data_IF_181111012994
#
_entry.id   IF_181111012994
#
_cell.length_a   1.000
_cell.length_b   1.000
_cell.length_c   1.000
_cell.angle_alpha   90.00
_cell.angle_beta   90.00
_cell.angle_gamma   90.00
#
_symmetry.space_group_name_H-M   'P 1'
#
loop_
_entity.id
_entity.type
_entity.pdbx_description
1 polymer ?
#
# COMPACT_ATOMS: atom_id res chain seq x y z
N UNK A 1 -7.86 -18.16 -5.15
CA UNK A 1 -6.69 -18.59 -5.03
C UNK A 1 -6.89 -18.70 -3.52
N UNK A 2 -6.38 -19.64 -2.51
CA UNK A 2 -6.13 -19.59 -0.89
C UNK A 2 -5.35 -18.72 -0.24
N UNK A 3 -5.27 -18.73 0.87
CA UNK A 3 -4.61 -17.97 1.77
C UNK A 3 -2.51 -17.82 1.50
N UNK A 4 -2.72 -19.27 1.56
CA UNK A 4 -1.43 -20.11 1.41
C UNK A 4 -0.71 -19.90 0.50
N UNK A 5 -1.07 -19.93 -0.93
CA UNK A 5 -1.15 -19.52 -2.08
C UNK A 5 -0.81 -17.93 -2.40
N UNK A 6 -1.46 -17.31 -1.70
CA UNK A 6 -1.14 -15.78 -1.87
C UNK A 6 -0.26 -15.38 -1.68
N UNK A 7 -0.02 -15.64 -0.01
CA UNK A 7 1.12 -15.42 0.67
C UNK A 7 2.47 -15.80 0.41
N UNK A 8 2.50 -16.96 -0.44
CA UNK A 8 3.55 -17.68 -1.28
C UNK A 8 4.43 -16.53 -2.58
N UNK A 9 3.10 -15.98 -3.22
CA UNK A 9 3.13 -15.30 -4.25
C UNK A 9 3.47 -13.62 -3.58
N UNK A 10 3.03 -13.52 -2.27
CA UNK A 10 3.67 -12.04 -1.83
C UNK A 10 5.01 -12.34 -1.81
N UNK A 11 5.78 -13.80 -1.12
CA UNK A 11 6.60 -13.65 -0.83
C UNK A 11 7.81 -13.56 -1.68
N UNK A 12 7.43 -14.28 -2.81
CA UNK A 12 8.35 -13.76 -3.88
C UNK A 12 8.66 -12.63 -4.80
N UNK A 13 7.36 -11.53 -4.54
CA UNK A 13 7.22 -10.54 -5.09
C UNK A 13 8.20 -9.54 -4.00
N UNK A 14 7.90 -9.85 -2.75
CA UNK A 14 8.69 -9.13 -1.81
C UNK A 14 10.21 -9.58 -2.20
N UNK A 15 11.16 -10.62 -2.24
CA UNK A 15 12.22 -10.97 -2.55
C UNK A 15 12.44 -10.66 -4.25
N UNK A 16 11.94 -10.00 -4.94
CA UNK A 16 12.20 -9.47 -5.75
C UNK A 16 12.28 -8.30 -5.76
N UNK A 17 11.99 -7.39 -5.10
CA UNK A 17 12.74 -6.18 -4.57
C UNK A 17 13.20 -5.93 -3.59
N UNK A 18 14.04 -7.09 -2.68
CA UNK A 18 15.36 -6.90 -2.53
C UNK A 18 14.92 -6.94 -1.13
N UNK A 19 13.75 -7.21 -0.58
CA UNK A 19 13.24 -6.79 0.78
C UNK A 19 13.09 -8.41 1.56
N UNK A 20 14.85 -9.18 1.56
CA UNK A 20 15.16 -10.25 1.97
C UNK A 20 14.79 -10.48 3.53
N UNK A 21 14.72 -11.47 4.36
CA UNK A 21 13.63 -12.00 5.35
C UNK A 21 12.40 -11.22 5.59
N UNK A 22 12.29 -11.38 7.32
CA UNK A 22 10.97 -10.87 7.35
C UNK A 22 9.64 -12.04 7.13
N UNK A 23 8.57 -11.81 7.48
CA UNK A 23 7.33 -12.67 7.81
C UNK A 23 6.18 -11.61 7.04
N UNK A 24 5.33 -12.55 6.04
CA UNK A 24 4.39 -11.94 5.87
C UNK A 24 2.61 -12.66 6.14
N UNK A 25 2.28 -11.86 7.32
CA UNK A 25 0.91 -12.16 7.65
C UNK A 25 -0.23 -11.70 6.90
N UNK A 26 -1.17 -12.65 6.57
CA UNK A 26 -2.29 -12.17 6.39
C UNK A 26 -3.76 -12.51 6.79
N UNK A 27 -3.87 -11.96 7.40
CA UNK A 27 -5.38 -11.77 8.36
C UNK A 27 -6.94 -11.54 7.61
N UNK A 28 -7.75 -12.71 7.91
CA UNK A 28 -8.90 -12.42 7.30
C UNK A 28 -10.16 -11.47 8.51
N UNK A 29 -10.93 -10.87 8.39
CA UNK A 29 -11.79 -10.06 9.50
C UNK A 29 -13.24 -10.35 8.62
N UNK A 30 -14.21 -10.59 9.35
CA UNK A 30 -15.84 -10.88 8.95
C UNK A 30 -16.24 -9.39 9.01
N UNK A 31 -15.91 -8.75 9.73
CA UNK A 31 -16.00 -7.26 9.74
C UNK A 31 -14.78 -5.82 10.03
N UNK A 32 -15.12 -5.32 9.44
CA UNK A 32 -13.38 -4.41 9.32
C UNK A 32 -14.76 -2.65 8.33
N UNK A 33 -14.19 -1.25 8.86
CA UNK A 33 -14.49 -0.36 7.96
C UNK A 33 -13.52 -0.50 6.80
N UNK A 34 -12.64 -0.87 6.26
CA UNK A 34 -11.75 -0.88 5.23
C UNK A 34 -11.84 -2.34 5.01
N UNK A 35 -11.87 -2.33 3.67
CA UNK A 35 -11.65 -4.00 2.66
C UNK A 35 -10.34 -4.32 2.98
N UNK A 36 -9.52 -3.34 3.11
CA UNK A 36 -7.87 -4.14 3.31
C UNK A 36 -7.04 -2.66 3.78
N UNK A 37 -6.28 -3.13 4.60
CA UNK A 37 -5.35 -2.97 5.48
C UNK A 37 -3.85 -3.12 5.15
N UNK A 38 -3.27 -2.75 5.35
CA UNK A 38 -1.53 -2.83 5.38
C UNK A 38 -0.34 -2.27 6.62
N UNK A 39 0.57 -2.79 6.92
CA UNK A 39 1.59 -2.47 7.57
C UNK A 39 2.90 -2.72 7.70
N UNK A 40 3.69 -2.57 7.77
CA UNK A 40 4.95 -3.13 8.11
C UNK A 40 5.96 -2.74 9.37
N UNK A 41 6.39 -3.91 9.79
CA UNK A 41 7.82 -3.37 10.72
C UNK A 41 9.14 -3.11 9.93
N UNK A 42 9.76 -1.99 10.23
CA UNK A 42 11.52 -2.08 9.07
C UNK A 42 11.93 -3.39 9.97
N UNK A 43 12.13 -3.44 11.03
CA UNK A 43 12.94 -4.67 12.12
C UNK A 43 12.65 -5.54 11.41
N UNK A 44 13.49 -6.13 10.60
CA UNK A 44 13.16 -7.57 9.99
C UNK A 44 11.85 -7.94 8.97
N UNK A 45 11.47 -6.39 8.37
CA UNK A 45 11.08 -6.56 7.19
C UNK A 45 9.22 -7.64 7.19
N UNK A 46 8.80 -7.22 8.59
CA UNK A 46 7.56 -8.11 8.59
C UNK A 46 6.36 -7.04 8.38
N UNK A 47 5.90 -8.01 7.45
CA UNK A 47 3.99 -7.17 6.79
C UNK A 47 3.13 -7.89 7.05
N UNK A 48 2.28 -6.97 7.99
CA UNK A 48 0.30 -7.48 8.09
C UNK A 48 -0.06 -6.78 7.67
N UNK A 49 -0.49 -8.08 6.40
CA UNK A 49 -2.02 -7.66 5.80
C UNK A 49 -3.21 -7.67 6.74
N UNK A 50 -4.20 -7.07 6.40
CA UNK A 50 -5.46 -6.92 6.85
C UNK A 50 -6.60 -7.38 5.73
N UNK A 51 -7.49 -8.37 5.76
CA UNK A 51 -7.99 -8.61 4.34
C UNK A 51 -9.71 -8.63 4.96
N UNK A 52 -10.93 -7.94 4.28
CA UNK A 52 -12.39 -8.25 4.60
C UNK A 52 -12.50 -9.57 4.21
N UNK A 53 -12.91 -10.46 4.98
CA UNK A 53 -13.47 -11.92 4.49
C UNK A 53 -14.33 -12.02 3.04
N UNK A 54 -13.80 -12.40 1.97
CA UNK A 54 -14.60 -12.68 0.91
C UNK A 54 -15.06 -11.52 -0.05
N UNK A 55 -13.67 -11.04 0.22
CA UNK A 55 -13.52 -9.35 -0.13
C UNK A 55 -12.75 -9.88 -1.86
N UNK A 56 -13.60 -9.20 -3.01
CA UNK A 56 -13.22 -9.35 -4.33
C UNK A 56 -13.11 -8.25 -4.75
N UNK A 57 -11.77 -7.55 -5.02
CA UNK A 57 -11.31 -5.75 -5.53
C UNK A 57 -12.16 -5.52 -7.18
N UNK A 58 -12.34 -6.98 -8.03
CA UNK A 58 -13.03 -7.14 -9.37
C UNK A 58 -14.28 -7.55 -9.38
N UNK A 59 -14.99 -6.66 -8.42
CA UNK A 59 -16.71 -7.30 -7.99
C UNK A 59 -17.54 -6.27 -9.49
N UNK A 60 -17.46 -5.09 -9.86
CA UNK A 60 -18.14 -4.26 -10.75
C UNK A 60 -17.90 -4.53 -11.98
N UNK A 61 -18.70 -4.26 -12.74
CA UNK A 61 -18.20 -3.88 -14.16
C UNK A 61 -17.45 -3.19 -15.16
N UNK A 62 -17.37 -2.17 -14.11
CA UNK A 62 -15.96 -1.23 -14.34
C UNK A 62 -14.54 -1.66 -14.01
N UNK A 63 -14.43 -2.56 -12.97
CA UNK A 63 -12.72 -2.93 -12.31
C UNK A 63 -13.23 -4.12 -12.71
N UNK A 64 -14.26 -5.13 -13.54
CA UNK A 64 -13.87 -6.08 -14.67
C UNK A 64 -13.82 -5.95 -16.20
N UNK A 65 -14.24 -4.63 -16.22
CA UNK A 65 -13.43 -4.59 -17.99
C UNK A 65 -11.96 -3.89 -17.60
N UNK A 66 -11.84 -2.89 -16.56
CA UNK A 66 -10.38 -2.69 -16.27
C UNK A 66 -9.66 -3.99 -16.25
N UNK A 67 -9.67 -4.72 -15.53
CA UNK A 67 -9.25 -6.11 -15.36
C UNK A 67 -8.62 -6.74 -16.34
N UNK A 68 -9.79 -6.88 -17.41
CA UNK A 68 -9.94 -7.49 -18.54
C UNK A 68 -8.49 -6.22 -19.50
N UNK A 69 -8.47 -5.33 -19.93
CA UNK A 69 -8.12 -4.50 -20.15
C UNK A 69 -6.26 -4.61 -19.90
N UNK A 70 -5.77 -4.85 -18.18
CA UNK A 70 -4.80 -4.76 -18.22
C UNK A 70 -4.31 -6.47 -17.71
N UNK A 71 -4.99 -7.39 -18.38
CA UNK A 71 -4.70 -8.67 -18.10
C UNK A 71 -4.78 -9.21 -16.29
N UNK A 72 -5.29 -8.35 -15.51
CA UNK A 72 -5.12 -8.77 -14.09
C UNK A 72 -6.01 -10.37 -14.01
N UNK A 73 -4.69 -11.18 -13.11
CA UNK A 73 -5.17 -12.79 -13.47
C UNK A 73 -6.40 -12.77 -12.04
N UNK A 74 -5.59 -12.30 -11.47
CA UNK A 74 -5.97 -12.05 -9.40
C UNK A 74 -5.90 -11.42 -9.17
N UNK A 75 -7.03 -10.15 -8.61
CA UNK A 75 -7.18 -8.85 -8.27
C UNK A 75 -6.83 -8.85 -7.04
N UNK A 76 -7.11 -9.77 -5.87
CA UNK A 76 -6.48 -9.88 -5.06
C UNK A 76 -5.01 -9.66 -4.60
N UNK A 77 -4.21 -10.74 -5.07
CA UNK A 77 -2.97 -10.88 -5.49
C UNK A 77 -2.55 -8.99 -6.05
N UNK A 78 -3.10 -8.91 -6.98
CA UNK A 78 -2.16 -8.05 -7.61
C UNK A 78 -2.46 -6.26 -6.50
N UNK A 79 -3.45 -6.33 -5.61
CA UNK A 79 -4.16 -5.22 -4.94
C UNK A 79 -3.17 -5.41 -3.64
N UNK A 80 -3.08 -6.89 -2.82
CA UNK A 80 -2.37 -7.15 -1.95
C UNK A 80 -0.72 -6.58 -2.16
N UNK A 81 -0.18 -6.70 -2.92
CA UNK A 81 1.35 -6.82 -3.71
C UNK A 81 1.13 -5.33 -3.83
N UNK A 82 0.19 -4.68 -4.57
CA UNK A 82 0.91 -3.09 -4.33
C UNK A 82 0.67 -2.57 -2.80
N UNK A 83 -0.52 -2.78 -1.75
CA UNK A 83 -0.81 -2.76 -0.28
C UNK A 83 0.20 -3.16 0.34
N UNK A 84 0.64 -4.48 0.67
CA UNK A 84 1.56 -4.75 1.51
C UNK A 84 3.09 -4.90 0.86
N UNK A 85 3.23 -5.10 -0.46
CA UNK A 85 4.79 -5.08 -0.88
C UNK A 85 5.26 -3.83 -1.52
N UNK A 86 4.60 -3.24 -2.15
CA UNK A 86 4.99 -2.03 -3.14
C UNK A 86 4.56 -1.01 -1.69
N UNK A 87 3.43 -0.73 -1.22
CA UNK A 87 3.42 0.69 -1.00
C UNK A 87 3.59 0.59 0.85
N UNK A 88 3.48 0.02 1.58
CA UNK A 88 4.19 0.04 2.86
C UNK A 88 5.47 -0.13 3.01
N UNK A 89 6.60 -0.61 2.62
CA UNK A 89 7.42 -0.48 2.59
C UNK A 89 8.31 0.58 1.96
N UNK A 90 7.42 1.19 1.33
CA UNK A 90 8.44 2.32 0.50
C UNK A 90 8.08 3.77 1.42
N UNK A 91 7.32 3.62 2.55
CA UNK A 91 7.69 4.30 3.47
C UNK A 91 9.18 4.57 4.41
N UNK A 92 9.58 3.50 4.46
CA UNK A 92 11.15 3.49 5.09
C UNK A 92 12.34 3.32 3.83
N UNK A 93 13.14 3.47 4.46
CA UNK A 93 14.57 3.48 3.14
C UNK A 93 14.40 1.84 3.59
N UNK A 94 15.18 1.32 1.76
CA UNK A 94 14.93 -0.03 0.95
C UNK A 94 16.48 0.12 1.43
N UNK A 95 17.02 -1.38 1.49
CA UNK A 95 18.57 -1.30 1.46
C UNK A 95 18.86 -1.21 0.33
N UNK A 96 19.72 -0.36 0.21
CA UNK A 96 20.78 0.00 -1.35
C UNK A 96 21.22 -1.21 -1.74
N UNK A 97 21.01 -1.75 -1.53
CA UNK A 97 22.42 -3.53 -2.33
C UNK A 97 20.70 -4.13 -2.83
N UNK A 98 19.79 -3.77 -3.29
CA UNK A 98 18.90 -4.02 -4.24
C UNK A 98 19.33 -3.91 -5.69
N UNK A 99 20.73 -3.60 -5.87
CA UNK A 99 21.28 -3.40 -6.96
C UNK A 99 20.49 -1.97 -7.92
N UNK A 100 19.25 -1.68 -8.09
CA UNK A 100 18.21 -1.41 -9.06
C UNK A 100 18.13 -0.15 -8.48
N UNK A 101 18.60 1.07 -7.43
CA UNK A 101 18.96 2.31 -7.11
C UNK A 101 17.28 2.36 -6.35
N UNK A 102 17.47 2.24 -5.16
CA UNK A 102 16.34 2.48 -4.43
C UNK A 102 15.45 3.72 -4.49
N UNK A 103 14.36 3.76 -5.29
CA UNK A 103 13.43 4.78 -5.23
C UNK A 103 13.20 5.93 -4.13
N UNK A 104 13.12 5.21 -3.29
CA UNK A 104 12.74 5.25 -1.56
C UNK A 104 14.35 5.83 -0.92
N UNK A 105 15.59 5.89 -1.35
CA UNK A 105 16.38 6.25 -0.68
C UNK A 105 16.86 7.40 0.20
N UNK A 106 16.29 8.57 -0.32
CA UNK A 106 16.02 10.03 0.26
C UNK A 106 14.63 10.05 1.37
N UNK A 107 14.24 8.92 1.40
CA UNK A 107 12.68 9.32 2.34
C UNK A 107 13.11 9.23 3.76
N UNK A 108 12.14 10.07 4.88
CA UNK A 108 12.82 10.15 6.29
C UNK A 108 11.29 10.45 6.45
N UNK A 109 10.85 9.88 7.14
CA UNK A 109 9.23 9.40 8.17
C UNK A 109 9.11 10.32 9.06
N UNK A 110 9.97 10.73 9.82
CA UNK A 110 10.07 10.98 10.92
C UNK A 110 10.17 12.75 10.89
N UNK A 111 11.32 13.12 9.94
CA UNK A 111 11.90 14.40 9.21
C UNK A 111 10.28 15.08 8.70
N UNK A 112 9.74 14.45 7.76
CA UNK A 112 8.38 14.48 7.27
C UNK A 112 7.46 14.94 8.63
N UNK A 113 7.11 13.68 9.67
CA UNK A 113 6.20 13.95 10.67
C UNK A 113 6.71 15.66 11.41
N UNK A 114 7.97 15.86 11.50
CA UNK A 114 8.61 16.83 12.49
C UNK A 114 8.29 18.01 11.34
N UNK A 115 8.17 18.38 10.50
CA UNK A 115 8.28 19.29 9.43
C UNK A 115 6.83 19.23 9.23
N UNK A 116 5.54 18.49 8.84
CA UNK A 116 4.21 18.93 9.26
C UNK A 116 3.68 19.02 10.84
N UNK A 117 4.41 18.75 11.67
CA UNK A 117 4.16 19.21 13.39
C UNK A 117 4.04 20.86 13.12
N UNK A 118 5.31 21.13 12.48
CA UNK A 118 6.32 22.59 12.47
C UNK A 118 5.18 23.93 12.07
N UNK A 119 4.60 22.87 10.52
CA UNK A 119 3.75 23.63 9.75
C UNK A 119 2.57 24.24 9.98
N UNK A 120 1.63 22.98 10.67
CA UNK A 120 0.55 22.92 10.97
C UNK A 120 0.05 24.22 12.83
N UNK A 121 -1.13 24.60 12.17
CA UNK A 121 -1.88 25.64 13.34
C UNK A 121 -1.94 24.48 15.05
N UNK A 122 -1.82 25.28 15.68
CA UNK A 122 -1.47 24.27 17.47
C UNK A 122 -2.62 23.62 17.02
N UNK A 123 -4.39 23.86 16.35
CA UNK A 123 -5.48 23.12 16.82
C UNK A 123 -5.39 22.27 16.20
N UNK A 124 -4.50 21.95 14.86
CA UNK A 124 -4.16 21.47 14.03
C UNK A 124 -3.58 20.05 13.86
N UNK A 125 -2.87 20.29 15.13
CA UNK A 125 -1.40 19.26 15.11
C UNK A 125 -1.66 17.97 16.00
N UNK A 126 -2.42 17.50 16.21
CA UNK A 126 -3.30 16.59 16.35
C UNK A 126 -3.94 15.56 15.38
N UNK A 127 -3.23 16.06 13.91
CA UNK A 127 -3.98 15.57 12.59
C UNK A 127 -2.65 15.76 11.75
N UNK A 128 -1.38 16.08 12.71
CA UNK A 128 0.26 15.61 11.98
C UNK A 128 0.42 14.84 11.14
N UNK A 129 0.24 13.29 12.15
CA UNK A 129 0.71 12.02 11.56
C UNK A 129 0.02 11.74 10.19
N UNK A 130 -1.96 11.81 10.16
CA UNK A 130 -2.67 12.19 8.73
C UNK A 130 -1.79 12.41 7.61
N UNK A 131 -1.65 13.74 7.76
CA UNK A 131 -1.26 14.97 7.16
C UNK A 131 -0.18 14.62 6.56
N UNK A 132 0.73 14.14 7.41
CA UNK A 132 2.77 13.73 6.70
C UNK A 132 2.27 11.92 5.87
N UNK A 133 1.43 11.59 6.42
CA UNK A 133 0.76 10.51 6.01
C UNK A 133 0.66 10.10 3.99
N UNK A 134 -0.44 11.47 4.38
CA UNK A 134 -1.21 11.79 2.81
C UNK A 134 -0.32 12.52 2.17
N UNK A 135 1.30 13.28 2.54
CA UNK A 135 2.17 14.05 1.83
C UNK A 135 3.13 12.95 1.21
N UNK A 136 3.27 11.85 1.98
CA UNK A 136 4.28 10.17 1.90
C UNK A 136 3.07 10.01 0.45
N UNK A 137 2.39 9.70 0.74
CA UNK A 137 1.70 8.76 -0.39
C UNK A 137 1.35 9.22 -1.99
N UNK A 138 1.62 10.99 -1.58
CA UNK A 138 1.68 11.68 -2.78
C UNK A 138 3.40 11.09 -3.71
N UNK A 139 4.18 10.80 -3.07
CA UNK A 139 5.66 10.65 -3.25
C UNK A 139 5.63 9.39 -3.52
N UNK A 140 5.31 8.46 -2.72
CA UNK A 140 5.45 6.85 -2.78
C UNK A 140 4.14 6.27 -4.14
N UNK A 141 3.69 6.16 -4.21
CA UNK A 141 2.73 5.89 -4.91
C UNK A 141 3.28 5.95 -6.60
N UNK A 142 3.39 7.48 -7.16
CA UNK A 142 4.36 7.44 -8.36
C UNK A 142 5.77 6.45 -8.41
N UNK A 143 6.10 6.14 -7.65
CA UNK A 143 7.60 5.17 -7.26
C UNK A 143 7.02 4.03 -7.14
N UNK A 144 5.90 3.36 -6.43
CA UNK A 144 5.21 2.18 -6.78
C UNK A 144 5.11 1.88 -7.98
N UNK A 145 4.92 2.63 -9.05
CA UNK A 145 4.87 2.21 -10.40
C UNK A 145 5.97 2.09 -10.94
N UNK A 146 6.65 3.04 -10.57
CA UNK A 146 8.61 2.66 -11.54
C UNK A 146 8.87 1.48 -11.25
N UNK A 147 8.85 1.24 -9.81
CA UNK A 147 9.05 -0.36 -8.89
C UNK A 147 8.49 -1.65 -10.36
N UNK A 148 7.36 -1.27 -10.37
CA UNK A 148 6.22 -2.46 -10.58
C UNK A 148 5.95 -2.54 -11.93
N UNK A 149 6.05 -1.20 -13.03
CA UNK A 149 5.84 -1.46 -14.33
C UNK A 149 4.33 -0.75 -14.69
N UNK A 150 3.33 -0.59 -13.39
CA UNK A 150 2.34 -0.44 -13.68
C UNK A 150 1.41 0.17 -12.70
N UNK A 151 0.42 0.87 -12.86
CA UNK A 151 -0.76 1.63 -11.53
C UNK A 151 -1.84 0.01 -11.34
N UNK A 152 -2.32 -0.93 -11.56
CA UNK A 152 -3.00 -2.15 -11.35
C UNK A 152 -3.16 -1.96 -10.24
N UNK A 153 -2.61 -2.46 -9.06
CA UNK A 153 -2.78 -2.02 -7.96
C UNK A 153 -3.24 -1.23 -7.08
N UNK A 154 -2.27 -0.30 -7.58
CA UNK A 154 -3.01 1.38 -6.93
C UNK A 154 -4.40 1.66 -7.11
N UNK A 155 -4.61 1.65 -8.37
CA UNK A 155 -6.33 1.52 -9.56
C UNK A 155 -7.14 0.65 -8.71
N UNK A 156 -7.03 -0.45 -7.83
CA UNK A 156 -7.88 -1.57 -7.49
C UNK A 156 -7.97 -0.64 -5.78
N UNK A 157 -7.21 -0.81 -5.14
CA UNK A 157 -6.99 -0.35 -4.11
C UNK A 157 -8.03 1.21 -4.12
N UNK A 158 -7.63 2.45 -4.64
CA UNK A 158 -8.40 3.25 -4.75
C UNK A 158 -9.77 3.05 -5.68
N UNK A 159 -10.20 2.53 -6.17
CA UNK A 159 -12.12 1.72 -6.80
C UNK A 159 -12.58 1.58 -5.84
N UNK A 160 -11.46 0.79 -4.75
CA UNK A 160 -12.49 0.01 -3.38
C UNK A 160 -12.26 0.68 -2.49
N UNK A 161 -11.26 1.81 -1.94
CA UNK A 161 -11.18 2.64 -0.77
C UNK A 161 -11.45 3.57 -0.42
N UNK A 162 -11.41 4.13 -1.81
CA UNK A 162 -11.87 5.49 -2.52
C UNK A 162 -13.15 6.33 -2.32
N UNK A 163 -14.07 5.39 -1.84
CA UNK A 163 -15.46 5.48 -2.21
C UNK A 163 -15.83 5.92 -0.49
N UNK A 164 -14.82 5.12 0.78
CA UNK A 164 -14.77 5.52 1.96
C UNK A 164 -13.86 6.71 1.98
N UNK A 165 -12.96 7.25 2.02
CA UNK A 165 -12.56 8.62 1.44
C UNK A 165 -13.12 9.70 1.10
N UNK A 166 -14.35 9.48 -0.20
CA UNK A 166 -15.36 10.46 -0.23
C UNK A 166 -16.53 10.71 0.45
N UNK A 167 -16.74 9.49 1.49
CA UNK A 167 -18.36 9.42 2.07
C UNK A 167 -17.59 10.57 2.94
N UNK A 168 -16.10 9.99 3.61
CA UNK A 168 -15.96 10.90 4.40
C UNK A 168 -15.17 12.27 4.40
N UNK A 169 -15.71 13.03 3.55
CA UNK A 169 -15.14 14.09 2.70
C UNK A 169 -13.29 14.60 2.85
N UNK A 170 -12.95 13.51 2.57
CA UNK A 170 -11.51 13.58 1.90
C UNK A 170 -11.24 13.26 0.72
N UNK A 171 -11.96 13.16 -0.34
CA UNK A 171 -11.75 13.09 -1.77
C UNK A 171 -11.05 14.04 -2.06
N UNK A 172 -11.14 14.94 -1.93
CA UNK A 172 -9.97 16.25 -2.09
C UNK A 172 -8.50 16.33 -2.09
N UNK A 173 -7.76 15.09 -1.08
CA UNK A 173 -6.39 14.70 -1.27
C UNK A 173 -6.53 13.40 -2.03
N UNK A 174 -6.88 12.60 -2.94
CA UNK A 174 -6.51 11.76 -3.83
C UNK A 174 -6.81 12.09 -4.82
#
# INVERSE_FOLDING_TARGET
MNINQLRQKLYEQKNRIGLVGGTIKINEYDEAEQNVTAHISPEGWNIEISVKKGFDPIRDRRQKAYARKKKIIDGLETLLTHVGVLHEPAHWELPVDSGRGCPFDVYNHDKILEAVKQALPEDKKQHASYVANAFEDMIINPRCREYNGDFSGQVLFWDNEGLTCREKGLSNFY
#
